data_IF_435939527072
#
_entry.id   IF_435939527072
#
_cell.length_a   1.000
_cell.length_b   1.000
_cell.length_c   1.000
_cell.angle_alpha   90.00
_cell.angle_beta   90.00
_cell.angle_gamma   90.00
#
_symmetry.space_group_name_H-M   'P 1'
#
loop_
_entity.id
_entity.type
_entity.pdbx_description
1 polymer ?
#
# COMPACT_ATOMS: atom_id res chain seq x y z
N UNK A 1 -0.37 -11.91 -7.55
CA UNK A 1 0.68 -11.73 -6.32
C UNK A 1 1.56 -12.17 -6.26
N UNK A 2 2.73 -11.24 -6.50
CA UNK A 2 4.65 -11.76 -6.33
C UNK A 2 4.31 -11.66 -4.90
N UNK A 3 5.46 -12.26 -4.14
CA UNK A 3 5.59 -12.10 -2.58
C UNK A 3 7.10 -12.29 -2.05
N UNK A 4 8.11 -11.71 -1.46
CA UNK A 4 9.56 -11.87 -1.10
C UNK A 4 9.16 -12.45 0.55
N UNK A 5 9.67 -13.69 0.89
CA UNK A 5 9.83 -13.52 2.24
C UNK A 5 11.11 -12.49 2.59
N UNK A 6 10.74 -12.19 4.20
CA UNK A 6 11.87 -11.14 4.76
C UNK A 6 12.35 -11.98 6.00
N UNK A 7 13.29 -11.59 6.67
CA UNK A 7 13.75 -11.68 8.50
C UNK A 7 12.09 -11.26 9.19
N UNK A 8 11.42 -12.20 9.10
CA UNK A 8 10.02 -11.72 10.16
C UNK A 8 9.38 -10.25 9.71
N UNK A 9 9.62 -11.09 8.16
CA UNK A 9 8.29 -9.96 7.48
C UNK A 9 7.61 -10.77 5.95
N UNK A 10 6.44 -9.98 5.46
CA UNK A 10 6.36 -10.35 4.26
C UNK A 10 5.81 -9.21 3.41
N UNK A 11 7.43 -9.46 2.11
CA UNK A 11 7.12 -8.68 1.17
C UNK A 11 6.28 -8.82 -0.28
N UNK A 12 5.16 -8.03 -0.02
CA UNK A 12 4.17 -7.89 -1.49
C UNK A 12 5.08 -6.85 -2.47
N UNK A 13 5.36 -7.46 -3.84
CA UNK A 13 6.18 -7.26 -4.75
C UNK A 13 5.23 -6.46 -5.78
N UNK A 14 4.05 -6.89 -6.19
CA UNK A 14 2.90 -6.76 -6.98
C UNK A 14 1.85 -7.38 -6.90
N UNK A 15 0.77 -6.44 -7.08
CA UNK A 15 -0.83 -6.77 -7.23
C UNK A 15 -0.70 -6.68 -8.44
N UNK A 16 -1.36 -7.50 -9.72
CA UNK A 16 -1.92 -7.10 -10.95
C UNK A 16 -3.00 -7.79 -11.42
N UNK A 17 -4.19 -7.10 -11.24
CA UNK A 17 -5.70 -7.27 -12.36
C UNK A 17 -5.46 -6.42 -13.33
N UNK A 18 -5.11 -7.28 -14.38
CA UNK A 18 -5.80 -7.12 -15.87
C UNK A 18 -7.29 -6.75 -16.05
N UNK A 19 -8.30 -7.38 -15.09
CA UNK A 19 -9.60 -7.16 -15.49
C UNK A 19 -10.26 -6.11 -15.04
N UNK A 20 -9.72 -5.03 -14.19
CA UNK A 20 -9.87 -4.58 -12.74
C UNK A 20 -11.32 -3.86 -12.99
N UNK A 21 -12.07 -3.81 -14.58
CA UNK A 21 -13.41 -2.76 -14.68
C UNK A 21 -14.49 -4.53 -14.47
N UNK A 22 -13.70 -5.64 -14.48
CA UNK A 22 -14.64 -6.47 -15.02
C UNK A 22 -14.75 -7.62 -13.26
N UNK A 23 -13.68 -7.27 -12.71
CA UNK A 23 -13.21 -8.21 -11.08
C UNK A 23 -12.68 -7.14 -10.40
N UNK A 24 -13.95 -6.84 -9.21
CA UNK A 24 -13.18 -5.89 -8.67
C UNK A 24 -12.65 -6.67 -7.54
N UNK A 25 -12.11 -6.10 -6.23
CA UNK A 25 -11.89 -6.81 -4.71
C UNK A 25 -10.45 -7.51 -4.61
N UNK A 26 -10.12 -7.76 -6.26
CA UNK A 26 -8.63 -8.76 -6.24
C UNK A 26 -7.93 -8.35 -5.55
N UNK A 27 -7.47 -6.82 -5.21
CA UNK A 27 -6.34 -6.35 -4.32
C UNK A 27 -6.87 -6.54 -2.92
N UNK A 28 -8.02 -5.99 -2.38
CA UNK A 28 -8.80 -6.16 -1.08
C UNK A 28 -8.27 -7.37 -0.35
N UNK A 29 -8.67 -8.34 -1.09
CA UNK A 29 -8.29 -10.00 -0.80
C UNK A 29 -7.16 -10.91 -0.70
N UNK A 30 -6.20 -10.31 -1.76
CA UNK A 30 -4.47 -10.21 -1.47
C UNK A 30 -4.22 -9.79 -0.27
N UNK A 31 -4.69 -8.47 0.03
CA UNK A 31 -4.22 -7.37 1.23
C UNK A 31 -4.57 -8.46 2.19
N UNK A 32 -6.37 -9.12 2.34
CA UNK A 32 -6.41 -9.81 3.53
C UNK A 32 -5.85 -11.36 3.67
N UNK A 33 -5.97 -12.08 2.70
CA UNK A 33 -4.24 -13.23 2.89
C UNK A 33 -3.20 -12.84 2.89
N UNK A 34 -2.26 -11.55 2.58
CA UNK A 34 -1.25 -11.03 2.97
C UNK A 34 -1.33 -11.27 5.06
N UNK A 35 -2.44 -10.40 5.09
CA UNK A 35 -2.44 -9.67 6.54
C UNK A 35 -2.97 -11.40 7.75
N UNK A 36 -3.52 -12.30 6.99
CA UNK A 36 -3.77 -13.52 8.05
C UNK A 36 -2.57 -14.03 7.67
N UNK A 37 -1.58 -14.67 7.14
CA UNK A 37 -0.42 -15.10 6.56
C UNK A 37 0.55 -14.25 7.89
N UNK A 38 0.61 -13.23 7.79
CA UNK A 38 1.17 -12.71 8.89
C UNK A 38 1.05 -12.86 10.25
N UNK A 39 -0.33 -12.57 10.85
CA UNK A 39 -0.77 -12.61 12.04
C UNK A 39 -0.94 -14.59 12.06
N UNK A 40 -0.44 -15.55 11.26
CA UNK A 40 -0.96 -16.96 11.19
C UNK A 40 0.43 -17.31 11.72
N UNK A 41 1.40 -16.57 11.08
CA UNK A 41 3.16 -16.95 11.11
C UNK A 41 3.41 -15.98 12.09
N UNK A 42 3.24 -15.43 12.90
CA UNK A 42 3.76 -13.96 13.98
C UNK A 42 4.57 -13.59 13.01
N UNK A 43 4.66 -13.22 12.39
CA UNK A 43 5.50 -11.79 11.55
C UNK A 43 4.95 -10.41 11.87
N UNK A 44 6.32 -9.64 11.59
CA UNK A 44 6.25 -8.14 12.41
C UNK A 44 4.99 -7.10 11.52
N UNK A 45 5.34 -7.11 10.33
CA UNK A 45 4.53 -6.40 9.06
C UNK A 45 4.00 -7.20 8.20
N UNK A 46 3.55 -6.52 7.19
CA UNK A 46 3.25 -6.88 5.80
C UNK A 46 3.64 -5.61 4.72
N UNK A 47 4.71 -5.19 4.10
CA UNK A 47 5.59 -4.32 3.26
C UNK A 47 5.25 -4.36 1.73
N UNK A 48 5.18 -3.40 0.98
CA UNK A 48 5.03 -3.76 -0.51
C UNK A 48 5.78 -1.94 -0.73
N UNK A 49 5.97 -2.48 -2.26
CA UNK A 49 6.90 -0.54 -3.02
C UNK A 49 5.18 -0.64 -3.34
N UNK A 50 5.13 0.72 -3.57
CA UNK A 50 4.42 1.55 -4.36
C UNK A 50 4.72 2.02 -5.50
N UNK A 51 4.29 2.24 -6.64
CA UNK A 51 4.71 2.31 -7.85
C UNK A 51 3.67 2.95 -8.50
N UNK A 52 2.77 3.85 -8.10
CA UNK A 52 1.61 4.86 -8.57
C UNK A 52 0.87 5.45 -7.84
N UNK A 53 0.49 6.47 -7.89
CA UNK A 53 -0.15 7.53 -7.06
C UNK A 53 -1.68 6.74 -6.62
N UNK A 54 -2.88 6.16 -7.65
CA UNK A 54 -3.61 5.43 -7.80
C UNK A 54 -3.66 4.02 -6.61
N UNK A 55 -2.34 3.32 -6.86
CA UNK A 55 -2.20 2.55 -5.81
C UNK A 55 -2.29 2.88 -4.53
N UNK A 56 -1.00 4.26 -4.36
CA UNK A 56 -0.86 4.82 -3.37
C UNK A 56 -2.28 4.94 -2.16
N UNK A 57 -2.96 5.49 -2.82
CA UNK A 57 -4.48 5.72 -2.36
C UNK A 57 -5.24 4.60 -1.69
N UNK A 58 -5.20 4.01 -2.85
CA UNK A 58 -5.69 2.34 -2.70
C UNK A 58 -5.23 1.72 -1.53
N UNK A 59 -3.87 1.59 -1.17
CA UNK A 59 -2.48 1.04 -0.25
C UNK A 59 -3.30 1.39 1.11
N UNK A 60 -3.00 3.34 1.29
CA UNK A 60 -3.50 3.68 2.37
C UNK A 60 -4.68 3.74 3.23
N UNK A 61 -6.26 3.39 2.21
CA UNK A 61 -6.82 2.92 2.76
C UNK A 61 -7.35 1.40 3.26
N UNK A 62 -6.03 0.85 2.54
CA UNK A 62 -6.00 -0.48 3.45
C UNK A 62 -5.12 -0.63 4.76
N UNK A 63 -4.78 0.59 5.40
CA UNK A 63 -3.69 0.71 6.63
C UNK A 63 -2.07 0.68 6.43
N UNK A 64 -1.89 0.68 4.90
CA UNK A 64 -0.38 0.63 4.71
C UNK A 64 0.14 2.36 4.67
N UNK A 65 1.57 2.43 5.65
CA UNK A 65 1.81 4.06 5.59
C UNK A 65 2.70 3.68 4.61
N UNK A 66 3.38 5.19 3.96
CA UNK A 66 4.86 5.05 3.50
C UNK A 66 5.99 5.28 4.49
N UNK A 67 7.14 4.53 4.49
CA UNK A 67 8.09 4.51 5.39
C UNK A 67 9.59 5.42 4.68
N UNK A 68 10.22 5.50 6.00
CA UNK A 68 11.71 5.78 5.23
C UNK A 68 11.54 7.60 5.34
N UNK A 69 12.61 8.28 4.03
CA UNK A 69 12.32 9.81 4.30
C UNK A 69 12.00 10.22 3.51
N UNK A 70 10.73 11.42 4.02
CA UNK A 70 9.92 11.78 3.25
C UNK A 70 8.51 10.94 3.31
N UNK A 71 8.41 10.52 4.21
CA UNK A 71 7.27 9.38 4.96
C UNK A 71 6.17 10.24 5.51
N UNK A 72 6.48 11.25 6.14
CA UNK A 72 5.68 11.91 6.76
C UNK A 72 4.34 12.73 5.86
N UNK A 73 5.20 13.74 5.08
CA UNK A 73 5.04 14.42 3.82
C UNK A 73 4.33 13.66 3.08
N UNK A 74 4.67 12.59 2.78
CA UNK A 74 3.81 11.69 1.70
C UNK A 74 2.23 11.42 2.38
N UNK A 75 2.34 10.60 3.83
CA UNK A 75 1.11 10.61 4.63
C UNK A 75 0.26 11.53 5.14
N UNK A 76 0.80 12.81 4.68
CA UNK A 76 0.17 13.66 5.23
C UNK A 76 -0.80 14.66 4.30
N UNK A 77 0.16 14.16 2.87
CA UNK A 77 -0.57 14.82 1.84
C UNK A 77 -1.33 14.18 1.03
N UNK A 78 -1.08 12.35 1.25
CA UNK A 78 -2.15 11.83 1.02
C UNK A 78 -3.36 11.52 1.53
N UNK A 79 -3.47 11.98 3.04
CA UNK A 79 -4.63 12.08 3.87
C UNK A 79 -5.23 13.23 3.68
N UNK A 80 -4.90 14.12 3.44
CA UNK A 80 -5.89 15.28 3.43
C UNK A 80 -6.14 15.57 1.78
N UNK A 81 -5.85 14.59 0.82
CA UNK A 81 -6.54 14.29 -0.78
C UNK A 81 -7.18 12.74 -0.44
N UNK A 82 -7.06 12.57 0.33
CA UNK A 82 -8.30 11.28 0.90
C UNK A 82 -9.67 12.08 1.37
N UNK A 83 -9.41 12.98 2.15
CA UNK A 83 -10.26 13.76 3.17
C UNK A 83 -10.97 14.98 2.34
N UNK A 84 -10.04 15.45 1.21
CA UNK A 84 -10.68 16.48 0.29
C UNK A 84 -10.10 16.12 -1.08
N UNK A 85 -10.74 15.39 -2.06
CA UNK A 85 -10.73 14.90 -3.09
C UNK A 85 -10.49 15.88 -4.35
N UNK A 86 -11.28 17.03 -4.42
CA UNK A 86 -11.09 17.68 -4.94
C UNK A 86 -9.99 18.70 -4.98
N UNK A 87 -8.94 18.46 -3.85
CA UNK A 87 -8.09 19.51 -4.15
C UNK A 87 -6.85 18.58 -4.78
N UNK A 88 -6.04 19.62 -5.69
CA UNK A 88 -5.11 19.15 -6.39
C UNK A 88 -4.39 18.19 -5.40
N UNK A 89 -2.98 17.29 -5.44
CA UNK A 89 -2.05 16.60 -5.16
C UNK A 89 -1.14 17.77 -5.54
N UNK A 90 0.08 17.90 -4.44
CA UNK A 90 1.31 18.89 -4.37
C UNK A 90 1.96 18.12 -5.48
N UNK A 91 2.03 19.04 -6.89
CA UNK A 91 3.44 18.87 -7.67
C UNK A 91 5.06 17.62 -7.28
N UNK A 92 5.01 18.64 -5.59
CA UNK A 92 6.31 18.29 -5.11
C UNK A 92 6.34 17.31 -4.64
N UNK A 93 5.36 16.29 -4.45
CA UNK A 93 4.94 15.22 -3.58
C UNK A 93 4.86 14.05 -4.83
N UNK A 94 6.17 13.28 -4.64
CA UNK A 94 6.17 11.74 -5.60
C UNK A 94 5.62 10.41 -4.66
N UNK A 95 4.49 10.17 -4.71
CA UNK A 95 4.03 8.97 -4.08
C UNK A 95 4.09 7.30 -4.55
N UNK A 96 5.37 7.39 -4.65
CA UNK A 96 6.72 6.33 -5.01
C UNK A 96 7.31 6.01 -3.36
N UNK A 97 7.37 4.80 -3.35
CA UNK A 97 8.25 4.14 -1.98
C UNK A 97 7.62 3.19 -1.43
N UNK A 98 8.70 2.32 -0.49
CA UNK A 98 8.04 1.48 0.19
C UNK A 98 6.46 1.77 1.34
N UNK A 99 6.07 0.84 1.52
CA UNK A 99 4.86 1.29 2.36
C UNK A 99 4.48 0.19 3.32
N UNK A 100 4.10 0.01 4.49
CA UNK A 100 4.36 -0.75 5.54
C UNK A 100 2.49 -0.70 6.34
N UNK A 101 2.50 -2.25 6.68
CA UNK A 101 1.55 -2.09 7.65
C UNK A 101 1.94 -3.23 8.99
N UNK A 102 1.63 -3.00 10.03
CA UNK A 102 1.99 -3.54 11.38
C UNK A 102 0.75 -3.92 11.47
#
# INVERSE_FOLDING_TARGET
MSVAPQLNSLRLLSIENHKKTAVRQVGSRFLEIAGRMRSDLALSSVSLMCQDEGAAKFFYKNGFRFVGSGADAKNSALKHHIDHPEDALPDEIVFLGDMERK
#
